data_IF_217200431087
#
_entry.id   IF_217200431087
#
_cell.length_a   1.000
_cell.length_b   1.000
_cell.length_c   1.000
_cell.angle_alpha   90.00
_cell.angle_beta   90.00
_cell.angle_gamma   90.00
#
_symmetry.space_group_name_H-M   'P 1'
#
loop_
_entity.id
_entity.type
_entity.pdbx_description
1 polymer ?
#
# COMPACT_ATOMS: atom_id res chain seq x y z
N UNK A 1 -18.67 17.29 -27.82
CA UNK A 1 -18.71 18.44 -26.76
C UNK A 1 -16.84 18.58 -26.80
N UNK A 2 -16.62 20.02 -26.96
CA UNK A 2 -14.95 20.48 -26.36
C UNK A 2 -15.10 20.37 -25.01
N UNK A 3 -13.91 19.96 -24.15
CA UNK A 3 -13.62 20.40 -22.80
C UNK A 3 -13.61 21.68 -22.24
N UNK A 4 -13.42 22.53 -23.18
CA UNK A 4 -13.17 23.79 -22.97
C UNK A 4 -14.97 24.24 -22.54
N UNK A 5 -15.53 23.98 -22.96
CA UNK A 5 -16.94 24.53 -22.87
C UNK A 5 -17.77 23.72 -22.07
N UNK A 6 -17.45 22.47 -21.29
CA UNK A 6 -17.98 21.95 -20.35
C UNK A 6 -16.74 23.07 -19.04
N UNK A 7 -16.11 23.30 -18.93
CA UNK A 7 -15.14 24.09 -17.34
C UNK A 7 -15.83 25.52 -17.43
N UNK A 8 -16.73 26.17 -18.80
CA UNK A 8 -17.23 27.20 -18.13
C UNK A 8 -18.43 27.67 -18.31
N UNK A 9 -19.05 26.21 -18.20
CA UNK A 9 -20.68 26.28 -17.91
C UNK A 9 -20.67 25.36 -16.53
N UNK A 10 -19.72 25.12 -15.76
CA UNK A 10 -19.86 24.97 -14.31
C UNK A 10 -19.36 25.88 -13.45
N UNK A 11 -18.49 26.64 -13.89
CA UNK A 11 -18.03 27.75 -13.21
C UNK A 11 -18.63 29.30 -12.86
N UNK A 12 -19.93 29.30 -14.00
CA UNK A 12 -21.06 29.80 -13.75
C UNK A 12 -22.16 29.47 -12.67
N UNK A 13 -22.01 28.21 -12.36
CA UNK A 13 -23.04 27.65 -11.49
C UNK A 13 -22.88 28.09 -10.16
N UNK A 14 -21.23 28.46 -9.80
CA UNK A 14 -20.60 28.74 -8.31
C UNK A 14 -20.98 30.02 -7.91
N UNK A 15 -21.58 30.58 -8.59
CA UNK A 15 -21.78 31.97 -8.26
C UNK A 15 -22.65 32.33 -6.93
N UNK A 16 -23.78 30.98 -7.00
CA UNK A 16 -25.03 31.00 -5.98
C UNK A 16 -25.56 30.44 -5.02
N UNK A 17 -24.42 29.95 -4.48
CA UNK A 17 -24.12 28.89 -3.33
C UNK A 17 -23.48 29.96 -2.31
N UNK A 18 -23.78 30.79 -1.23
CA UNK A 18 -22.84 31.34 -0.81
C UNK A 18 -23.80 30.87 0.77
N UNK A 19 -23.46 29.82 1.39
CA UNK A 19 -24.26 28.84 2.26
C UNK A 19 -22.54 27.74 2.82
N UNK A 20 -22.19 29.29 3.83
CA UNK A 20 -21.59 28.71 4.88
C UNK A 20 -20.66 27.51 5.07
N UNK A 21 -19.23 28.40 4.81
CA UNK A 21 -17.99 27.25 5.47
C UNK A 21 -17.51 27.10 6.63
N UNK A 22 -18.73 27.16 7.40
CA UNK A 22 -18.85 26.84 9.02
C UNK A 22 -19.34 25.64 9.44
N UNK A 23 -20.15 24.82 8.11
CA UNK A 23 -20.53 23.28 8.14
C UNK A 23 -19.42 22.42 7.92
N UNK A 24 -18.54 22.61 6.87
CA UNK A 24 -17.09 21.71 7.18
C UNK A 24 -16.49 22.10 7.85
N UNK A 25 -16.32 22.42 8.67
CA UNK A 25 -15.28 22.64 9.70
C UNK A 25 -15.35 21.88 11.23
N UNK A 26 -16.54 21.41 10.79
CA UNK A 26 -16.91 20.82 12.40
C UNK A 26 -16.96 19.38 12.39
N UNK A 27 -16.83 18.66 11.30
CA UNK A 27 -16.79 17.25 11.01
C UNK A 27 -15.32 16.81 11.35
N UNK A 28 -14.48 17.99 11.22
CA UNK A 28 -12.30 17.58 11.87
C UNK A 28 -12.36 17.37 13.13
N UNK A 29 -13.23 18.12 14.29
CA UNK A 29 -13.30 18.19 15.58
C UNK A 29 -13.44 17.52 16.50
N UNK A 30 -14.00 15.90 16.00
CA UNK A 30 -14.34 15.50 17.03
C UNK A 30 -12.76 14.46 16.97
N UNK A 31 -11.52 15.13 18.22
CA UNK A 31 -10.70 14.20 18.85
C UNK A 31 -11.38 12.60 18.70
N UNK A 32 -11.06 12.11 18.25
CA UNK A 32 -11.37 10.73 18.82
C UNK A 32 -10.78 10.46 19.97
N UNK A 33 -11.44 10.23 21.13
CA UNK A 33 -10.57 9.76 22.25
C UNK A 33 -9.99 8.42 22.84
N UNK A 34 -8.90 8.31 21.97
CA UNK A 34 -8.43 6.38 22.02
C UNK A 34 -8.47 6.56 23.47
N UNK A 35 -9.08 5.39 23.76
CA UNK A 35 -8.86 4.91 24.99
C UNK A 35 -7.37 4.51 24.84
N UNK A 36 -6.52 4.76 26.02
CA UNK A 36 -4.85 3.91 25.85
C UNK A 36 -5.36 2.81 25.90
N UNK A 37 -6.28 1.98 26.32
CA UNK A 37 -6.83 0.35 26.71
C UNK A 37 -7.31 -0.16 25.73
N UNK A 38 -7.52 0.65 24.24
CA UNK A 38 -8.13 -0.01 23.42
C UNK A 38 -6.89 -0.88 22.58
N UNK A 39 -7.33 -2.80 22.40
CA UNK A 39 -6.33 -3.47 21.46
C UNK A 39 -6.37 -2.80 20.13
N UNK A 40 -5.22 -2.82 19.80
CA UNK A 40 -5.03 -2.40 18.55
C UNK A 40 -5.70 -3.16 17.18
N UNK A 41 -5.72 -3.03 16.01
CA UNK A 41 -7.31 -3.66 15.36
C UNK A 41 -6.14 -4.00 13.67
N UNK A 42 -6.68 -5.16 13.29
CA UNK A 42 -5.62 -5.58 12.09
C UNK A 42 -7.13 -6.06 11.28
N UNK A 43 -7.49 -5.28 10.22
CA UNK A 43 -8.04 -5.41 9.15
C UNK A 43 -7.34 -5.72 8.03
N UNK A 44 -8.34 -6.98 6.82
CA UNK A 44 -7.27 -7.66 5.84
C UNK A 44 -8.78 -7.66 4.83
N UNK A 45 -8.90 -6.92 3.12
CA UNK A 45 -10.14 -7.04 2.48
C UNK A 45 -10.32 -8.66 2.27
N UNK A 46 -9.44 -9.39 2.17
CA UNK A 46 -9.40 -11.00 2.09
C UNK A 46 -9.13 -12.08 3.19
N UNK A 47 -9.88 -13.24 2.86
CA UNK A 47 -9.32 -13.78 4.12
C UNK A 47 -7.98 -14.45 4.59
N UNK A 48 -7.07 -13.85 4.65
CA UNK A 48 -6.37 -13.61 4.89
C UNK A 48 -5.33 -13.68 6.30
N UNK A 49 -6.03 -15.43 7.28
CA UNK A 49 -6.31 -14.79 8.59
C UNK A 49 -4.47 -15.24 8.92
N UNK A 50 -3.85 -15.79 8.50
CA UNK A 50 -2.71 -16.11 9.14
C UNK A 50 -1.40 -14.44 9.06
N UNK A 51 -1.76 -14.02 7.77
CA UNK A 51 -1.19 -12.48 7.57
C UNK A 51 -1.99 -11.25 8.69
N UNK A 52 -3.52 -11.38 8.76
CA UNK A 52 -3.49 -10.77 10.06
C UNK A 52 -3.22 -11.10 11.32
N UNK A 53 -3.49 -12.40 11.46
CA UNK A 53 -2.53 -12.95 12.77
C UNK A 53 -1.26 -12.16 13.16
N UNK A 54 -0.35 -12.71 12.32
CA UNK A 54 0.87 -12.10 12.15
C UNK A 54 1.30 -10.71 12.54
N UNK A 55 0.39 -9.68 11.77
CA UNK A 55 0.10 -8.29 12.09
C UNK A 55 0.34 -7.82 13.66
N UNK A 56 -1.12 -8.65 13.60
CA UNK A 56 -2.04 -8.49 15.18
C UNK A 56 -0.65 -8.80 16.20
N UNK A 57 0.59 -9.89 16.29
CA UNK A 57 0.86 -10.52 16.80
C UNK A 57 2.40 -9.47 16.69
N UNK A 58 2.64 -8.54 15.42
CA UNK A 58 3.09 -7.69 15.67
C UNK A 58 3.47 -6.45 16.62
N UNK A 59 2.12 -6.30 16.29
CA UNK A 59 1.36 -4.74 17.18
C UNK A 59 2.01 -5.18 19.07
N UNK A 60 1.40 -6.28 19.21
CA UNK A 60 0.88 -7.09 20.54
C UNK A 60 2.20 -6.99 21.49
N UNK A 61 3.45 -7.27 20.41
CA UNK A 61 4.95 -7.44 20.63
C UNK A 61 5.75 -6.45 20.80
N UNK A 62 5.16 -4.82 20.55
CA UNK A 62 5.38 -4.17 20.22
C UNK A 62 6.44 -3.20 18.91
N UNK A 63 6.00 -3.96 18.38
CA UNK A 63 6.70 -3.09 16.93
C UNK A 63 5.53 -2.43 16.51
N UNK A 64 6.20 -1.96 15.37
CA UNK A 64 5.45 -0.49 14.62
C UNK A 64 3.79 -0.86 13.89
N UNK A 65 2.93 -0.16 13.54
CA UNK A 65 1.87 -0.50 12.30
C UNK A 65 2.84 -0.75 11.15
N UNK A 66 3.68 -0.52 10.65
CA UNK A 66 4.70 -0.53 9.45
C UNK A 66 4.94 -2.01 9.73
N UNK A 67 5.53 -2.51 10.51
CA UNK A 67 6.48 -3.51 10.93
C UNK A 67 5.44 -4.57 10.71
N UNK A 68 3.97 -4.07 11.62
CA UNK A 68 3.01 -5.14 11.22
C UNK A 68 2.39 -5.24 10.07
N UNK A 69 2.05 -4.34 9.37
CA UNK A 69 1.85 -4.36 8.02
C UNK A 69 2.28 -5.17 6.93
N UNK A 70 3.71 -5.17 6.88
CA UNK A 70 4.87 -5.65 6.42
C UNK A 70 4.51 -7.13 6.64
N UNK A 71 5.13 -7.49 7.47
CA UNK A 71 5.14 -8.38 8.17
C UNK A 71 3.94 -9.37 8.01
N UNK A 72 2.56 -9.40 7.87
CA UNK A 72 1.64 -9.81 7.31
C UNK A 72 1.06 -10.08 6.07
N UNK A 73 1.69 -8.84 5.35
CA UNK A 73 1.90 -8.70 3.99
C UNK A 73 2.69 -10.25 3.05
N UNK A 74 3.87 -10.23 3.68
CA UNK A 74 5.17 -11.26 3.70
C UNK A 74 4.66 -12.29 3.77
N UNK A 75 3.81 -12.64 4.73
CA UNK A 75 2.84 -14.10 4.59
C UNK A 75 2.82 -14.99 3.73
N UNK A 76 1.80 -13.55 2.97
CA UNK A 76 1.14 -13.79 1.46
C UNK A 76 2.13 -14.05 0.41
N UNK A 77 3.24 -13.01 0.36
CA UNK A 77 3.85 -12.63 -0.64
C UNK A 77 4.72 -14.03 -0.88
N UNK A 78 5.17 -14.76 0.46
CA UNK A 78 5.97 -15.82 0.63
C UNK A 78 5.13 -17.25 0.36
N UNK A 79 3.88 -17.56 0.35
CA UNK A 79 2.90 -18.20 0.34
C UNK A 79 2.65 -19.11 -1.47
N UNK A 80 3.49 -19.77 -1.48
CA UNK A 80 3.66 -20.84 -2.75
C UNK A 80 2.31 -21.33 -3.25
N UNK A 81 1.24 -21.34 -2.61
CA UNK A 81 -0.10 -22.12 -2.94
C UNK A 81 -1.30 -20.72 -3.14
N UNK A 82 -0.40 -19.79 -2.54
CA UNK A 82 -1.36 -18.32 -3.41
C UNK A 82 -1.57 -18.45 -4.63
N UNK A 83 -2.77 -17.86 -5.00
CA UNK A 83 -2.83 -17.16 -6.42
C UNK A 83 -2.79 -16.44 -6.92
N UNK A 84 -2.39 -15.06 -6.07
CA UNK A 84 -3.06 -13.92 -6.38
C UNK A 84 -1.40 -13.00 -5.96
N UNK A 85 -0.80 -12.91 -4.84
CA UNK A 85 0.15 -11.97 -5.03
C UNK A 85 1.60 -12.92 -4.89
N UNK A 86 2.61 -12.39 -4.58
CA UNK A 86 4.03 -12.94 -4.34
C UNK A 86 4.62 -14.23 -5.11
N UNK A 87 4.86 -15.48 -4.65
CA UNK A 87 5.28 -16.24 -4.74
C UNK A 87 4.71 -17.52 -5.73
N UNK A 88 3.85 -17.21 -5.26
CA UNK A 88 2.52 -18.16 -5.60
C UNK A 88 1.69 -17.61 -6.91
N UNK A 89 1.70 -16.55 -7.24
CA UNK A 89 1.12 -15.51 -8.21
C UNK A 89 1.06 -16.06 -9.43
N UNK A 90 -0.36 -16.26 -10.07
CA UNK A 90 -0.41 -16.37 -11.36
C UNK A 90 0.52 -15.64 -12.61
N UNK A 91 1.29 -16.31 -13.24
CA UNK A 91 1.96 -15.74 -14.28
C UNK A 91 1.14 -14.91 -15.27
N UNK A 92 1.70 -13.94 -16.04
CA UNK A 92 0.98 -13.75 -17.55
C UNK A 92 1.28 -14.67 -18.64
N UNK A 93 0.93 -14.48 -19.76
CA UNK A 93 0.78 -15.13 -20.78
C UNK A 93 2.37 -15.68 -21.22
N UNK A 94 3.34 -14.93 -21.23
CA UNK A 94 4.81 -14.94 -21.40
C UNK A 94 5.49 -15.44 -20.16
N UNK A 95 4.83 -16.22 -18.92
CA UNK A 95 5.59 -16.83 -18.07
C UNK A 95 5.98 -16.12 -16.78
N UNK A 96 5.70 -14.74 -16.88
CA UNK A 96 6.02 -13.74 -15.77
C UNK A 96 5.25 -13.52 -14.30
N UNK A 97 6.06 -13.57 -13.58
CA UNK A 97 4.87 -13.45 -12.88
C UNK A 97 4.85 -11.71 -12.02
N UNK A 98 4.44 -10.93 -12.21
CA UNK A 98 4.50 -9.56 -11.43
C UNK A 98 4.04 -9.09 -10.46
N UNK A 99 4.80 -8.14 -9.46
CA UNK A 99 4.29 -8.34 -8.35
C UNK A 99 3.96 -6.49 -8.26
N UNK A 100 3.25 -5.88 -7.44
CA UNK A 100 2.77 -4.49 -7.12
C UNK A 100 2.33 -4.48 -5.20
N UNK A 101 2.85 -3.42 -5.24
CA UNK A 101 2.70 -3.26 -3.79
C UNK A 101 2.62 -2.03 -3.14
N UNK A 102 2.06 -1.30 -2.03
CA UNK A 102 1.82 -0.06 -1.81
C UNK A 102 1.96 0.17 -0.39
N UNK A 103 2.54 0.45 0.39
CA UNK A 103 2.65 1.25 1.67
C UNK A 103 2.22 2.50 1.98
N UNK A 104 1.49 2.87 3.40
CA UNK A 104 1.39 4.52 4.35
C UNK A 104 1.50 4.49 5.41
N UNK A 105 1.75 5.46 6.01
CA UNK A 105 2.28 5.78 7.55
C UNK A 105 1.02 6.70 8.01
N UNK A 106 0.86 6.80 9.02
CA UNK A 106 0.02 7.53 9.52
C UNK A 106 -0.30 8.92 9.34
N UNK A 107 1.52 9.32 8.53
CA UNK A 107 1.27 10.77 8.35
C UNK A 107 0.99 11.57 6.63
N UNK A 108 0.81 10.31 6.06
CA UNK A 108 0.07 10.04 4.24
C UNK A 108 1.52 9.85 3.60
N UNK A 109 2.55 9.81 4.22
CA UNK A 109 4.13 9.41 3.54
C UNK A 109 3.76 7.72 3.38
N UNK A 110 4.01 7.70 1.64
CA UNK A 110 3.70 6.21 1.45
C UNK A 110 4.71 6.11 -0.06
N UNK A 111 5.41 4.74 -0.09
CA UNK A 111 5.90 4.27 -0.90
C UNK A 111 5.18 3.23 -1.47
N UNK A 112 5.36 2.80 -3.30
CA UNK A 112 5.09 2.20 -4.29
C UNK A 112 6.17 1.55 -5.08
N UNK A 113 6.04 0.13 -5.45
CA UNK A 113 6.49 -0.46 -6.43
C UNK A 113 5.68 -0.69 -7.39
N UNK A 114 5.50 -0.89 -8.78
CA UNK A 114 4.55 -1.62 -9.69
C UNK A 114 5.48 -2.61 -10.73
N UNK A 115 5.20 -3.34 -11.03
CA UNK A 115 6.11 -4.09 -12.28
C UNK A 115 7.12 -4.87 -11.70
N UNK A 116 7.15 -5.56 -10.60
CA UNK A 116 8.57 -6.06 -9.76
C UNK A 116 8.42 -7.57 -10.47
N UNK A 117 9.52 -8.23 -10.95
CA UNK A 117 9.42 -9.75 -11.41
C UNK A 117 10.65 -10.34 -10.46
N UNK A 118 11.55 -10.41 -9.89
CA UNK A 118 12.10 -10.51 -9.67
C UNK A 118 12.71 -10.95 -7.63
N UNK A 119 12.06 -9.97 -7.05
CA UNK A 119 11.79 -9.45 -5.78
C UNK A 119 10.65 -10.33 -5.02
N UNK A 120 10.70 -11.15 -4.21
CA UNK A 120 9.38 -11.53 -3.48
C UNK A 120 8.62 -10.85 -3.17
N UNK A 121 9.47 -9.79 -1.98
CA UNK A 121 8.61 -9.42 -0.75
C UNK A 121 8.79 -7.64 -1.34
N UNK A 122 7.55 -7.94 -2.10
CA UNK A 122 7.01 -5.98 -2.90
C UNK A 122 7.14 -5.31 -1.84
N UNK A 123 6.15 -5.56 -0.56
CA UNK A 123 5.67 -4.72 0.41
C UNK A 123 7.34 -4.43 1.25
N UNK A 124 7.92 -4.45 0.89
CA UNK A 124 9.21 -4.36 1.97
C UNK A 124 10.15 -3.72 0.97
N UNK A 125 10.26 -3.98 -0.55
CA UNK A 125 10.80 -3.09 -1.41
C UNK A 125 9.83 -1.46 -1.23
N UNK A 126 8.45 -1.61 -1.26
CA UNK A 126 7.49 -0.27 -1.34
C UNK A 126 7.72 0.39 0.30
N UNK A 127 7.88 -0.32 1.38
CA UNK A 127 8.23 0.60 2.65
C UNK A 127 9.89 1.16 2.13
N UNK A 128 10.67 0.78 1.57
CA UNK A 128 11.90 1.13 1.46
C UNK A 128 11.92 2.65 0.55
N UNK A 129 11.04 2.48 -0.55
CA UNK A 129 10.42 3.71 -1.32
C UNK A 129 10.10 4.85 -0.72
N UNK A 130 9.13 4.56 0.20
CA UNK A 130 9.18 5.53 1.13
C UNK A 130 10.13 5.88 2.36
N UNK A 131 10.62 5.11 2.71
CA UNK A 131 11.56 5.49 3.86
C UNK A 131 13.15 6.05 3.28
N UNK A 132 14.10 5.37 2.48
CA UNK A 132 15.02 5.79 1.61
C UNK A 132 14.88 6.50 0.64
N UNK A 133 13.83 7.10 -0.37
CA UNK A 133 13.90 7.97 -1.24
C UNK A 133 12.90 8.75 -1.03
N UNK A 134 13.09 9.93 -2.16
CA UNK A 134 12.63 11.11 -2.33
C UNK A 134 11.11 10.80 -3.39
N UNK A 135 11.31 9.25 -3.46
CA UNK A 135 9.86 9.13 -4.46
C UNK A 135 8.97 8.48 -3.93
N UNK A 136 7.55 8.52 -4.50
CA UNK A 136 6.52 7.71 -4.22
C UNK A 136 5.81 5.96 -4.68
N UNK A 137 6.91 6.36 -5.85
CA UNK A 137 6.81 4.77 -6.64
C UNK A 137 8.20 4.68 -7.52
N UNK A 138 8.18 4.05 -7.45
CA UNK A 138 9.26 2.91 -8.42
C UNK A 138 9.07 1.89 -9.37
N UNK A 139 9.32 1.78 -10.33
CA UNK A 139 8.67 0.92 -11.60
C UNK A 139 10.05 0.14 -12.53
N UNK A 140 9.33 -1.35 -12.66
CA UNK A 140 9.75 -2.24 -13.44
C UNK A 140 11.75 -2.85 -13.16
N UNK A 141 12.03 -2.26 -14.24
CA UNK A 141 13.53 -2.53 -13.68
C UNK A 141 14.49 -1.50 -13.06
N UNK A 142 13.47 -0.56 -13.13
CA UNK A 142 14.67 0.50 -11.91
C UNK A 142 13.75 0.20 -10.62
N UNK A 143 12.80 -0.18 -10.37
CA UNK A 143 12.48 -0.57 -8.98
C UNK A 143 13.25 -2.17 -8.66
N UNK A 144 13.74 -2.82 -9.39
CA UNK A 144 14.72 -3.96 -8.86
C UNK A 144 16.30 -3.12 -8.88
N UNK A 145 16.63 -2.38 -9.82
CA UNK A 145 17.93 -1.85 -9.47
C UNK A 145 18.21 -1.51 -7.67
N UNK A 146 17.03 -0.81 -8.04
CA UNK A 146 16.89 0.42 -6.19
C UNK A 146 16.87 -1.10 -5.05
N UNK A 147 16.09 -1.93 -5.39
CA UNK A 147 16.01 -2.89 -4.31
C UNK A 147 17.03 -3.99 -4.35
N UNK A 148 18.08 -4.07 -5.21
CA UNK A 148 19.40 -4.94 -5.00
C UNK A 148 20.35 -4.25 -4.43
N UNK A 149 20.54 -2.99 -4.37
CA UNK A 149 21.48 -1.62 -4.13
C UNK A 149 20.84 -1.78 -2.47
N UNK A 150 19.64 -1.71 -1.84
CA UNK A 150 19.13 -2.39 -0.81
C UNK A 150 19.29 -3.71 -0.23
N UNK A 151 20.10 -4.36 -0.83
CA UNK A 151 20.40 -5.70 -0.48
C UNK A 151 19.24 -6.94 -0.54
N UNK A 152 18.01 -6.76 -1.37
CA UNK A 152 17.54 -7.74 -1.65
C UNK A 152 17.84 -8.82 -2.98
N UNK A 153 17.60 -10.12 -2.23
CA UNK A 153 17.94 -11.00 -3.65
C UNK A 153 16.82 -11.07 -4.59
N UNK A 154 17.84 -11.62 -5.67
CA UNK A 154 17.01 -11.96 -7.01
C UNK A 154 16.31 -13.66 -7.21
N UNK A 155 14.89 -13.94 -6.52
CA UNK A 155 14.03 -14.52 -6.97
C UNK A 155 13.24 -14.89 -8.29
N UNK A 156 12.90 -15.94 -8.49
CA UNK A 156 12.47 -16.56 -9.33
C UNK A 156 10.91 -16.91 -8.92
N UNK A 157 9.86 -15.60 -9.16
CA UNK A 157 8.72 -16.41 -8.93
C UNK A 157 7.83 -16.90 -9.35
N UNK A 158 8.20 -17.57 -10.26
CA UNK A 158 7.25 -18.83 -11.28
C UNK A 158 7.12 -20.06 -10.17
N UNK A 159 6.37 -20.76 -10.10
CA UNK A 159 5.91 -22.09 -9.30
C UNK A 159 6.18 -22.86 -10.13
N UNK A 160 6.68 -24.11 -10.25
CA UNK A 160 6.58 -25.17 -11.31
C UNK A 160 5.18 -26.19 -11.14
#
# INVERSE_FOLDING_TARGET
>A
MKRRKFIKKTSLLSIGLGITNDTFSNIHKESINLNQDALPVVIATWDVKLATKVAFATLINGGTVLDAIENGCKIEEANEKGQSVGKGGLPDRDGNVTLDACIMNSKGDCGSVVFLKNIKHAISLARKVMEDTPHVMLSGVGAEEFGYSMGFEKENLLNS
#
